data_IF_552910935058
#
_entry.id   IF_552910935058
#
_cell.length_a   1.000
_cell.length_b   1.000
_cell.length_c   1.000
_cell.angle_alpha   90.00
_cell.angle_beta   90.00
_cell.angle_gamma   90.00
#
_symmetry.space_group_name_H-M   'P 1'
#
loop_
_entity.id
_entity.type
_entity.pdbx_description
1 polymer ?
#
# COMPACT_ATOMS: atom_id res chain seq x y z
N UNK A 1 -16.94 24.45 6.57
CA UNK A 1 -16.66 23.95 4.99
C UNK A 1 -16.65 22.23 6.34
N UNK A 2 -17.61 21.27 5.84
CA UNK A 2 -17.79 19.83 5.72
C UNK A 2 -17.11 19.31 4.41
N UNK A 3 -16.88 18.29 4.56
CA UNK A 3 -16.18 16.85 3.53
C UNK A 3 -16.84 15.62 3.97
N UNK A 4 -17.94 14.83 2.49
CA UNK A 4 -18.40 14.16 2.72
C UNK A 4 -17.53 13.01 2.08
N UNK A 5 -17.88 11.83 2.37
CA UNK A 5 -17.14 10.65 1.44
C UNK A 5 -17.90 9.47 1.29
N UNK A 6 -18.32 8.57 0.72
CA UNK A 6 -19.50 7.98 0.33
C UNK A 6 -18.69 7.26 -0.89
N UNK A 7 -18.52 5.41 -1.05
CA UNK A 7 -18.33 4.45 -1.89
C UNK A 7 -19.80 4.57 -2.42
N UNK A 8 -21.13 5.17 -2.94
CA UNK A 8 -22.22 4.95 -3.12
C UNK A 8 -22.80 6.31 -2.88
N UNK A 9 -22.53 7.07 -3.84
CA UNK A 9 -22.72 8.99 -3.63
C UNK A 9 -24.31 8.86 -4.10
N UNK A 10 -24.65 8.02 -4.91
CA UNK A 10 -26.36 7.80 -5.80
C UNK A 10 -27.57 7.36 -4.46
N UNK A 11 -26.99 6.97 -3.70
CA UNK A 11 -27.72 6.41 -2.30
C UNK A 11 -28.17 8.26 -1.27
N UNK A 12 -26.99 9.51 -1.69
CA UNK A 12 -27.56 10.53 -0.94
C UNK A 12 -29.04 10.95 -1.66
N UNK A 13 -30.01 11.34 -0.84
CA UNK A 13 -31.12 11.92 -0.97
C UNK A 13 -31.22 13.68 -1.60
N UNK A 14 -31.88 13.84 -1.97
CA UNK A 14 -32.14 15.25 -3.07
C UNK A 14 -31.74 16.23 -1.94
N UNK A 15 -32.04 16.08 -0.87
CA UNK A 15 -31.43 17.63 0.22
C UNK A 15 -30.24 17.58 0.16
N UNK A 16 -29.53 16.32 0.60
CA UNK A 16 -27.94 16.25 0.65
C UNK A 16 -27.70 16.68 -0.48
N UNK A 17 -28.01 16.72 -1.86
CA UNK A 17 -27.04 16.73 -3.38
C UNK A 17 -27.61 18.39 -3.46
N UNK A 18 -28.48 18.47 -3.23
CA UNK A 18 -28.54 20.16 -3.27
C UNK A 18 -27.97 21.63 -2.57
N UNK A 19 -27.63 20.92 -1.42
CA UNK A 19 -26.11 21.25 -0.40
C UNK A 19 -24.78 20.59 -0.70
N UNK A 20 -24.44 20.18 -1.78
CA UNK A 20 -23.30 19.81 -2.27
C UNK A 20 -23.21 20.91 -3.38
N UNK A 21 -21.79 21.43 -2.99
CA UNK A 21 -21.01 22.58 -3.95
C UNK A 21 -20.08 21.96 -5.35
N UNK A 22 -19.28 20.86 -4.26
CA UNK A 22 -18.32 20.04 -5.52
C UNK A 22 -18.29 19.02 -5.16
N UNK A 23 -18.60 18.18 -6.34
CA UNK A 23 -18.55 16.35 -5.60
C UNK A 23 -16.93 16.19 -6.42
N UNK A 24 -16.06 15.61 -6.07
CA UNK A 24 -14.66 14.92 -6.28
C UNK A 24 -14.91 13.84 -6.66
N UNK A 25 -14.64 12.79 -7.94
CA UNK A 25 -14.59 11.61 -7.47
C UNK A 25 -12.75 10.91 -7.59
N UNK A 26 -12.81 9.63 -6.66
CA UNK A 26 -11.93 8.95 -5.95
C UNK A 26 -11.67 7.61 -7.08
N UNK A 27 -10.87 8.19 -7.81
CA UNK A 27 -10.32 6.49 -8.90
C UNK A 27 -9.45 5.92 -8.23
N UNK A 28 -9.23 4.59 -8.81
CA UNK A 28 -7.79 3.79 -8.17
C UNK A 28 -6.51 4.33 -8.68
N UNK A 29 -5.66 3.62 -7.99
CA UNK A 29 -4.18 5.11 -8.06
C UNK A 29 -4.14 4.10 -9.29
N UNK A 30 -3.68 5.38 -10.45
CA UNK A 30 -2.65 5.06 -11.52
C UNK A 30 -1.42 4.34 -11.31
N UNK A 31 -0.34 4.24 -12.35
CA UNK A 31 0.63 3.90 -12.22
C UNK A 31 1.78 4.59 -11.43
N UNK A 32 2.46 5.85 -11.63
CA UNK A 32 3.00 6.99 -10.70
C UNK A 32 2.32 7.02 -9.06
N UNK A 33 0.57 7.10 -8.88
CA UNK A 33 0.41 6.97 -7.55
C UNK A 33 0.99 5.65 -7.04
N UNK A 34 0.52 4.41 -8.13
CA UNK A 34 1.10 3.11 -7.08
C UNK A 34 2.62 3.04 -6.55
N UNK A 35 3.43 3.49 -7.30
CA UNK A 35 4.53 3.70 -7.65
C UNK A 35 5.49 4.45 -5.98
N UNK A 36 4.59 5.95 -5.77
CA UNK A 36 4.47 6.84 -4.32
C UNK A 36 4.05 5.86 -3.28
N UNK A 37 2.85 5.19 -3.46
CA UNK A 37 2.40 4.55 -2.09
C UNK A 37 3.23 3.23 -2.15
N UNK A 38 3.60 2.63 -2.51
CA UNK A 38 4.65 1.55 -2.35
C UNK A 38 6.34 1.71 -1.57
N UNK A 39 6.70 2.92 -2.49
CA UNK A 39 7.57 3.73 -1.46
C UNK A 39 7.48 4.23 -0.26
N UNK A 40 6.28 5.35 -0.33
CA UNK A 40 5.80 5.41 1.01
C UNK A 40 5.68 4.32 1.79
N UNK A 41 4.75 3.26 1.69
CA UNK A 41 4.55 2.35 2.40
C UNK A 41 5.80 1.49 2.98
N UNK A 42 6.90 0.54 1.93
CA UNK A 42 8.28 0.48 2.14
C UNK A 42 9.37 1.29 2.86
N UNK A 43 9.46 2.19 2.89
CA UNK A 43 9.67 3.31 4.18
C UNK A 43 9.15 3.57 5.32
N UNK A 44 8.30 3.81 5.34
CA UNK A 44 7.51 3.48 6.68
C UNK A 44 7.79 2.52 7.71
N UNK A 45 6.80 1.47 7.08
CA UNK A 45 6.98 0.10 7.76
C UNK A 45 8.33 -0.77 7.58
N UNK A 46 9.20 -0.20 6.80
CA UNK A 46 10.42 -1.23 6.85
C UNK A 46 11.46 -0.73 7.14
N UNK A 47 12.03 0.58 6.25
CA UNK A 47 12.94 1.13 6.48
C UNK A 47 13.37 1.99 7.47
N UNK A 48 12.26 2.87 7.86
CA UNK A 48 11.88 3.57 9.22
C UNK A 48 12.24 2.58 10.06
N UNK A 49 11.87 1.56 10.19
CA UNK A 49 11.75 0.70 11.47
C UNK A 49 13.27 -0.11 11.92
N UNK A 50 13.91 -0.46 10.15
CA UNK A 50 15.02 -0.69 10.61
C UNK A 50 16.13 -0.01 10.35
N UNK A 51 15.96 1.12 10.93
CA UNK A 51 17.18 2.67 10.93
C UNK A 51 17.40 2.54 12.36
N UNK A 52 15.93 1.86 13.23
CA UNK A 52 16.20 2.00 14.91
C UNK A 52 16.57 1.26 15.35
N UNK A 53 17.37 1.89 16.06
CA UNK A 53 18.91 0.90 16.73
C UNK A 53 18.58 -0.47 17.74
N UNK A 54 17.23 -0.17 18.27
CA UNK A 54 16.61 -0.84 18.98
C UNK A 54 15.08 -1.92 18.42
N UNK A 55 15.30 -2.44 17.35
CA UNK A 55 14.52 -2.73 16.69
C UNK A 55 15.03 -4.17 15.64
N UNK A 56 14.63 -5.25 16.03
CA UNK A 56 14.99 -6.66 15.55
C UNK A 56 15.23 -6.69 14.06
N UNK A 57 14.05 -6.19 13.19
CA UNK A 57 14.35 -5.45 11.60
C UNK A 57 15.58 -5.26 11.15
N UNK A 58 15.69 -5.91 10.32
CA UNK A 58 16.65 -5.29 9.35
C UNK A 58 16.68 -5.95 7.33
N UNK A 59 17.58 -5.34 7.09
CA UNK A 59 16.53 -5.28 5.56
C UNK A 59 17.81 -5.72 4.92
N UNK A 60 17.98 -7.02 3.70
CA UNK A 60 18.86 -7.28 3.24
C UNK A 60 18.96 -5.89 2.18
N UNK A 61 20.44 -5.46 1.36
CA UNK A 61 20.72 -4.82 0.76
C UNK A 61 20.37 -4.95 -0.73
N UNK A 62 19.61 -4.05 -1.74
CA UNK A 62 18.63 -4.32 -2.85
C UNK A 62 18.51 -3.00 -3.20
N UNK A 63 18.38 -2.52 -4.42
CA UNK A 63 17.39 -1.19 -4.94
C UNK A 63 16.14 -1.13 -4.99
N UNK A 64 15.91 -0.38 -3.55
CA UNK A 64 14.44 -0.20 -3.27
C UNK A 64 13.75 0.21 -4.25
N UNK A 65 14.48 1.74 -4.85
CA UNK A 65 13.63 2.55 -5.85
C UNK A 65 12.97 1.37 -7.16
N UNK A 66 13.89 0.17 -7.69
CA UNK A 66 13.60 -0.17 -8.96
C UNK A 66 12.75 -1.54 -8.19
N UNK A 67 12.61 -2.13 -7.21
CA UNK A 67 11.76 -3.08 -6.69
C UNK A 67 10.52 -2.21 -6.24
N UNK A 68 10.54 -0.80 -6.18
CA UNK A 68 8.77 -0.38 -5.68
C UNK A 68 8.32 -0.30 -7.35
N UNK A 69 9.37 0.19 -8.35
CA UNK A 69 8.94 0.29 -9.61
C UNK A 69 8.40 -0.75 -10.53
N UNK A 70 9.00 -1.93 -9.96
CA UNK A 70 8.56 -3.20 -10.53
C UNK A 70 7.15 -3.38 -10.03
N UNK A 71 7.09 -3.72 -8.87
CA UNK A 71 5.90 -3.93 -7.66
C UNK A 71 4.81 -3.31 -8.36
N UNK A 72 4.61 -1.98 -8.07
CA UNK A 72 4.15 -0.93 -8.93
C UNK A 72 3.19 -1.43 -10.20
N UNK A 73 3.90 -1.79 -11.36
CA UNK A 73 3.38 -2.79 -12.66
C UNK A 73 3.02 -4.07 -12.32
N UNK A 74 2.67 -4.89 -11.16
CA UNK A 74 2.27 -6.05 -10.48
C UNK A 74 0.74 -5.68 -9.98
N UNK A 75 0.78 -4.42 -9.58
CA UNK A 75 -0.14 -4.29 -7.87
C UNK A 75 -1.40 -2.94 -8.60
N UNK A 76 -1.33 -3.41 -10.42
CA UNK A 76 -2.41 -2.86 -11.05
C UNK A 76 -4.41 -3.29 -10.75
N UNK A 77 -4.82 -2.31 -10.54
CA UNK A 77 -6.56 -2.56 -9.73
C UNK A 77 -6.25 -2.35 -8.90
N UNK A 78 -5.51 -2.76 -7.66
CA UNK A 78 -5.28 -2.71 -6.21
C UNK A 78 -5.60 -1.10 -5.81
N UNK A 79 -6.61 -1.22 -4.40
CA UNK A 79 -6.88 0.10 -3.94
C UNK A 79 -5.87 0.63 -3.05
N UNK A 80 -5.54 2.00 -2.73
CA UNK A 80 -4.58 2.16 -1.80
C UNK A 80 -4.67 1.53 -0.53
N UNK A 81 -5.74 1.06 0.04
CA UNK A 81 -5.57 0.52 1.29
C UNK A 81 -4.82 -0.87 1.09
N UNK A 82 -5.01 -1.67 -0.22
CA UNK A 82 -4.31 -2.67 -0.35
C UNK A 82 -2.85 -2.64 -0.29
N UNK A 83 -2.28 -1.70 -0.96
CA UNK A 83 -0.61 -0.95 -0.94
C UNK A 83 -0.57 -1.24 0.46
N UNK A 84 -1.24 -0.16 0.98
CA UNK A 84 -0.77 -0.04 2.74
C UNK A 84 -0.50 -1.35 3.27
N UNK A 85 -1.22 -2.20 3.26
CA UNK A 85 -1.72 -3.74 4.02
C UNK A 85 -0.16 -4.43 3.22
N UNK A 86 0.35 -4.49 1.97
CA UNK A 86 1.80 -4.85 1.94
C UNK A 86 3.38 -4.58 2.63
N UNK A 87 2.85 -3.14 3.30
CA UNK A 87 3.78 -2.36 4.17
C UNK A 87 3.80 -3.43 5.27
N UNK A 88 2.73 -3.49 6.11
CA UNK A 88 2.43 -4.45 6.85
C UNK A 88 2.91 -5.80 7.36
N UNK A 89 2.50 -6.16 5.70
CA UNK A 89 3.17 -7.91 5.41
C UNK A 89 4.35 -7.92 5.19
N UNK A 90 5.34 -6.85 4.77
CA UNK A 90 6.48 -7.46 4.88
C UNK A 90 7.42 -7.02 5.91
N UNK A 91 6.65 -6.06 7.00
CA UNK A 91 7.14 -6.18 8.23
C UNK A 91 6.80 -7.15 9.08
N UNK A 92 5.80 -7.77 8.61
CA UNK A 92 5.16 -9.17 9.47
C UNK A 92 6.72 -9.94 9.22
N UNK A 93 6.38 -10.17 7.60
CA UNK A 93 7.38 -11.36 7.28
C UNK A 93 8.85 -11.21 7.67
N UNK A 94 9.41 -9.46 8.07
CA UNK A 94 10.62 -9.70 8.99
C UNK A 94 10.68 -9.82 9.96
N UNK A 95 9.91 -9.81 10.84
CA UNK A 95 10.10 -10.18 11.91
C UNK A 95 9.82 -11.41 12.63
N UNK A 96 9.06 -12.47 11.55
CA UNK A 96 8.58 -13.50 11.72
C UNK A 96 9.84 -14.82 11.15
N UNK A 97 10.98 -13.92 10.81
CA UNK A 97 12.09 -14.50 9.93
C UNK A 97 12.97 -14.73 10.89
N UNK A 98 13.80 -15.73 11.00
CA UNK A 98 14.79 -16.73 11.97
C UNK A 98 15.53 -15.59 12.14
N UNK A 99 16.32 -14.48 11.01
CA UNK A 99 17.48 -13.92 11.57
C UNK A 99 16.91 -12.59 12.00
N UNK A 100 15.95 -11.92 11.74
CA UNK A 100 15.06 -10.71 11.33
C UNK A 100 15.15 -9.73 10.26
N UNK A 101 15.61 -10.34 9.27
CA UNK A 101 15.93 -9.99 7.90
C UNK A 101 14.47 -10.18 6.52
N UNK A 102 14.38 -8.94 6.23
CA UNK A 102 13.63 -8.63 4.73
C UNK A 102 14.40 -8.94 3.58
N UNK A 103 14.46 -10.39 2.89
CA UNK A 103 15.27 -10.14 1.60
C UNK A 103 14.44 -9.90 0.58
N UNK A 104 14.93 -9.58 -0.75
CA UNK A 104 14.28 -9.33 -2.12
C UNK A 104 13.17 -10.22 -2.27
N UNK A 105 13.48 -11.43 -1.63
CA UNK A 105 12.74 -12.64 -2.30
C UNK A 105 11.18 -12.80 -1.47
N UNK A 106 11.76 -12.45 0.01
CA UNK A 106 10.51 -12.16 1.04
C UNK A 106 8.85 -11.25 0.51
N UNK A 107 9.72 -10.18 0.41
CA UNK A 107 8.97 -9.14 -0.14
C UNK A 107 8.07 -9.40 -1.24
N UNK A 108 9.07 -9.90 -2.32
CA UNK A 108 8.50 -10.30 -3.67
C UNK A 108 7.12 -11.70 -3.46
N UNK A 109 7.15 -12.51 -2.42
CA UNK A 109 6.56 -13.35 -2.20
C UNK A 109 5.05 -12.76 -1.36
N UNK A 110 5.49 -11.62 -0.65
CA UNK A 110 4.22 -11.35 -0.26
C UNK A 110 3.43 -10.54 -1.35
N UNK A 111 3.96 -9.86 -1.93
CA UNK A 111 3.47 -9.13 -3.22
C UNK A 111 2.48 -9.90 -4.10
N UNK A 112 3.44 -10.73 -4.65
CA UNK A 112 2.34 -12.39 -5.27
C UNK A 112 1.04 -12.64 -3.88
N UNK A 113 1.50 -12.92 -3.07
CA UNK A 113 0.41 -12.94 -2.24
C UNK A 113 -0.61 -12.29 -2.17
N UNK A 114 -0.33 -11.31 -2.22
CA UNK A 114 -1.22 -9.93 -2.11
C UNK A 114 -2.70 -9.94 -3.37
N UNK A 115 -1.56 -10.34 -4.38
CA UNK A 115 -1.90 -10.28 -5.93
C UNK A 115 -2.87 -11.50 -6.15
N UNK A 116 -2.29 -12.26 -5.66
CA UNK A 116 -3.41 -13.85 -5.71
C UNK A 116 -4.78 -13.63 -4.73
N UNK A 117 -4.77 -12.88 -3.53
CA UNK A 117 -6.00 -12.35 -3.08
C UNK A 117 -6.55 -11.36 -3.62
N UNK A 118 -6.21 -10.32 -4.31
CA UNK A 118 -6.79 -9.48 -4.89
C UNK A 118 -7.59 -10.12 -6.12
N UNK A 119 -7.05 -11.24 -6.86
CA UNK A 119 -7.97 -11.52 -7.64
C UNK A 119 -9.02 -12.37 -7.36
N UNK A 120 -9.50 -13.03 -6.54
CA UNK A 120 -10.12 -13.87 -5.61
C UNK A 120 -11.69 -13.36 -5.17
N UNK A 121 -11.14 -11.46 -5.00
CA UNK A 121 -12.53 -10.99 -4.77
C UNK A 121 -13.61 -10.27 -5.73
#
# INVERSE_FOLDING_TARGET
MLVLASNTPEQFDWAVNDRLDEMVEFSLPGLEERERLLRLYFDKFVLEPASQRHRRLKVEQFDFGQFCTEMARLTEGMSGREIAKLGVAWQAAAYSSTDGVLTRQMAEEKVRQALLQHSQK
#
